data_IF_489376787966
#
_entry.id   IF_489376787966
#
_cell.length_a   1.000
_cell.length_b   1.000
_cell.length_c   1.000
_cell.angle_alpha   90.00
_cell.angle_beta   90.00
_cell.angle_gamma   90.00
#
_symmetry.space_group_name_H-M   'P 1'
#
loop_
_entity.id
_entity.type
_entity.pdbx_description
1 polymer ?
#
# COMPACT_ATOMS: atom_id res chain seq x y z
N UNK A 1 5.65 -11.35 -16.66
CA UNK A 1 4.89 -10.25 -15.68
C UNK A 1 4.29 -8.93 -16.47
N UNK A 2 3.04 -8.85 -15.94
CA UNK A 2 2.74 -6.74 -16.44
C UNK A 2 3.09 -5.70 -16.32
N UNK A 3 3.65 -5.06 -17.25
CA UNK A 3 4.25 -3.73 -17.30
C UNK A 3 3.46 -2.48 -16.42
N UNK A 4 2.22 -2.84 -16.52
CA UNK A 4 1.19 -2.36 -15.71
C UNK A 4 1.46 -1.66 -14.69
N UNK A 5 2.03 -0.21 -14.78
CA UNK A 5 1.80 0.63 -13.33
C UNK A 5 0.50 0.98 -12.91
N UNK A 6 0.62 0.84 -11.53
CA UNK A 6 -0.49 1.02 -10.89
C UNK A 6 -0.14 2.22 -10.13
N UNK A 7 -1.07 3.37 -10.05
CA UNK A 7 -1.30 4.23 -9.02
C UNK A 7 -2.77 4.30 -7.93
N UNK A 8 -1.73 4.25 -6.67
CA UNK A 8 -3.08 4.07 -5.32
C UNK A 8 -2.83 5.36 -4.82
N UNK A 9 -3.47 6.43 -4.94
CA UNK A 9 -3.60 6.97 -3.68
C UNK A 9 -4.10 6.64 -2.34
N UNK A 10 -3.23 7.36 -1.42
CA UNK A 10 -3.60 6.88 -0.12
C UNK A 10 -4.75 8.22 0.39
N UNK A 11 -5.88 7.76 0.97
CA UNK A 11 -6.79 8.64 1.33
C UNK A 11 -6.51 8.78 2.95
N UNK A 12 -5.43 8.64 3.52
CA UNK A 12 -4.61 9.47 4.82
C UNK A 12 -4.61 10.78 4.84
N UNK A 13 -4.23 10.95 3.44
CA UNK A 13 -4.01 12.52 2.85
C UNK A 13 -5.64 13.47 2.14
N UNK A 14 -6.43 12.59 2.38
CA UNK A 14 -7.65 12.92 2.01
C UNK A 14 -7.99 14.36 2.90
N UNK A 15 -9.19 15.08 2.52
CA UNK A 15 -9.83 15.41 3.43
C UNK A 15 -11.32 14.36 4.06
N UNK A 16 -11.06 13.77 5.69
CA UNK A 16 -11.84 13.22 6.38
C UNK A 16 -13.51 13.96 6.16
N UNK A 17 -13.52 14.83 6.32
CA UNK A 17 -14.98 15.69 6.58
C UNK A 17 -15.51 15.39 5.42
N UNK A 18 -15.14 14.97 4.17
CA UNK A 18 -15.80 13.97 3.30
C UNK A 18 -15.49 12.93 2.21
N UNK A 19 -14.80 12.37 3.40
CA UNK A 19 -13.66 11.01 2.56
C UNK A 19 -14.59 10.18 1.64
N UNK A 20 -15.91 9.99 1.96
CA UNK A 20 -16.86 9.50 0.76
C UNK A 20 -16.85 9.72 -0.72
N UNK A 21 -16.75 10.83 -0.53
CA UNK A 21 -16.36 11.88 -2.06
C UNK A 21 -14.84 12.07 -2.34
N UNK A 22 -14.07 12.20 -1.17
CA UNK A 22 -12.73 12.19 -1.99
C UNK A 22 -12.31 10.04 -2.48
N UNK A 23 -13.17 9.20 -2.12
CA UNK A 23 -13.25 8.09 -2.77
C UNK A 23 -13.52 7.92 -4.10
N UNK A 24 -14.45 9.19 -4.42
CA UNK A 24 -15.07 8.88 -5.47
C UNK A 24 -14.57 9.59 -6.47
N UNK A 25 -13.68 11.02 -5.69
CA UNK A 25 -13.34 11.85 -7.04
C UNK A 25 -11.75 11.22 -7.30
N UNK A 26 -11.07 10.41 -6.71
CA UNK A 26 -9.84 10.14 -7.19
C UNK A 26 -10.17 8.64 -7.81
N UNK A 27 -11.23 7.84 -7.81
CA UNK A 27 -11.54 6.60 -8.61
C UNK A 27 -11.94 7.24 -9.86
N UNK A 28 -12.57 8.46 -10.26
CA UNK A 28 -12.78 9.65 -11.48
C UNK A 28 -11.88 9.72 -11.94
N UNK A 29 -10.66 10.40 -10.92
CA UNK A 29 -9.40 10.96 -11.73
C UNK A 29 -8.11 10.06 -12.04
N UNK A 30 -8.64 8.21 -12.39
CA UNK A 30 -8.14 7.78 -12.92
C UNK A 30 -7.11 6.81 -12.09
N UNK A 31 -7.26 6.70 -10.52
CA UNK A 31 -6.80 5.46 -9.82
C UNK A 31 -6.78 4.86 -9.97
N UNK A 32 -5.70 3.18 -9.79
CA UNK A 32 -6.24 1.81 -10.61
C UNK A 32 -6.51 1.45 -8.70
N UNK A 33 -5.90 1.98 -7.83
CA UNK A 33 -6.31 1.19 -5.86
C UNK A 33 -6.85 2.73 -5.84
N UNK A 34 -7.47 1.97 -4.29
CA UNK A 34 -7.38 3.27 -3.46
C UNK A 34 -6.78 2.31 -2.10
N UNK A 35 -5.82 3.27 -1.42
CA UNK A 35 -5.14 2.50 -0.33
C UNK A 35 -5.41 3.25 0.85
N UNK A 36 -5.76 2.58 1.76
CA UNK A 36 -6.07 2.43 3.26
C UNK A 36 -5.28 2.10 4.10
N UNK A 37 -4.37 3.63 4.91
CA UNK A 37 -3.66 3.28 5.57
C UNK A 37 -4.33 3.34 7.33
N UNK A 38 -4.16 1.84 7.77
CA UNK A 38 -4.84 1.44 9.20
C UNK A 38 -3.75 1.73 10.12
N UNK A 39 -4.02 2.33 11.51
CA UNK A 39 -3.38 2.71 12.34
C UNK A 39 -3.69 2.96 13.55
N UNK A 40 -3.20 2.16 14.70
CA UNK A 40 -4.08 1.61 15.84
C UNK A 40 -3.60 2.39 17.04
N UNK A 41 -2.06 3.59 16.57
CA UNK A 41 -1.62 4.62 17.52
C UNK A 41 -0.39 3.53 18.30
N UNK A 42 0.08 2.21 18.04
CA UNK A 42 0.45 1.31 18.93
C UNK A 42 2.00 0.68 17.72
N UNK A 43 1.64 0.26 16.76
CA UNK A 43 2.19 0.04 15.97
C UNK A 43 3.28 1.37 15.23
N UNK A 44 2.43 2.35 15.15
CA UNK A 44 2.90 3.97 14.92
C UNK A 44 2.30 4.76 15.28
N UNK A 45 2.72 5.78 15.96
CA UNK A 45 2.57 6.97 16.68
C UNK A 45 1.52 7.78 16.52
N UNK A 46 0.68 7.39 15.60
CA UNK A 46 -1.10 8.06 15.01
C UNK A 46 -2.36 6.92 15.06
N UNK A 47 -3.33 7.37 14.77
CA UNK A 47 -4.44 6.51 14.87
C UNK A 47 -5.34 6.78 13.53
N UNK A 48 -6.05 6.07 12.97
CA UNK A 48 -6.63 6.80 11.72
C UNK A 48 -8.42 6.10 12.14
N UNK A 49 -8.26 4.96 11.05
CA UNK A 49 -8.93 4.60 10.96
C UNK A 49 -9.55 2.69 11.16
N UNK A 50 -10.40 1.87 10.83
CA UNK A 50 -10.38 0.42 10.90
C UNK A 50 -11.21 0.12 10.02
N UNK A 51 -12.26 -1.40 10.32
CA UNK A 51 -13.22 -1.95 9.66
C UNK A 51 -14.34 -0.57 8.81
N UNK A 52 -15.34 -0.50 10.09
CA UNK A 52 -16.35 -0.08 9.95
C UNK A 52 -16.16 1.24 9.06
N UNK A 53 -14.94 1.97 9.02
CA UNK A 53 -15.14 3.22 7.70
C UNK A 53 -14.31 2.63 6.45
N UNK A 54 -13.41 1.38 6.48
CA UNK A 54 -13.57 0.48 5.21
C UNK A 54 -14.32 0.14 4.30
N UNK A 55 -15.95 -0.12 5.52
CA UNK A 55 -17.09 -0.69 5.01
C UNK A 55 -18.11 0.36 4.75
N UNK A 56 -18.06 1.53 4.83
CA UNK A 56 -18.89 2.96 4.67
C UNK A 56 -17.89 3.32 3.31
N UNK A 57 -16.95 2.98 2.88
CA UNK A 57 -16.40 3.69 1.86
C UNK A 57 -16.71 2.70 0.74
N UNK A 58 -16.84 1.24 0.80
CA UNK A 58 -16.60 0.12 -0.06
C UNK A 58 -18.10 0.69 -1.28
N UNK A 59 -18.98 1.24 -0.93
CA UNK A 59 -20.57 1.40 -2.05
C UNK A 59 -19.56 2.92 -2.60
N UNK A 60 -18.24 3.48 -2.31
CA UNK A 60 -18.17 4.65 -3.53
C UNK A 60 -16.77 4.49 -4.53
N UNK A 61 -16.77 2.71 -4.40
CA UNK A 61 -15.26 2.92 -5.68
C UNK A 61 -15.79 1.33 -5.82
N UNK A 62 -15.56 0.70 -7.07
CA UNK A 62 -15.38 -0.50 -7.51
C UNK A 62 -13.92 -1.02 -7.62
N UNK A 63 -12.92 0.09 -7.19
CA UNK A 63 -11.22 -0.20 -7.42
C UNK A 63 -11.21 -1.20 -6.32
N UNK A 64 -10.10 -1.66 -6.44
CA UNK A 64 -9.44 -2.53 -5.55
C UNK A 64 -9.09 -1.81 -4.12
N UNK A 65 -9.51 -2.26 -2.78
CA UNK A 65 -9.16 -1.72 -1.69
C UNK A 65 -8.42 -2.28 -1.35
N UNK A 66 -7.07 -1.43 -1.48
CA UNK A 66 -5.54 -2.12 -0.63
C UNK A 66 -5.41 -1.34 0.84
N UNK A 67 -5.85 -2.61 1.50
CA UNK A 67 -5.60 -2.30 3.45
C UNK A 67 -4.31 -2.43 3.68
N UNK A 68 -3.56 -1.27 4.07
CA UNK A 68 -2.30 -1.68 5.10
C UNK A 68 -2.31 -1.06 6.35
N UNK A 69 -1.85 -2.52 7.19
CA UNK A 69 -2.21 -2.37 8.24
C UNK A 69 -0.88 -2.41 9.30
N UNK A 70 -0.98 -0.66 9.55
CA UNK A 70 -0.16 -0.42 10.83
C UNK A 70 -0.57 -0.51 12.44
N UNK A 71 -0.38 -2.11 12.30
CA UNK A 71 -1.24 -2.23 13.62
C UNK A 71 -0.50 -3.60 14.31
N UNK A 72 -0.68 -3.26 16.00
CA UNK A 72 0.45 -4.36 16.81
C UNK A 72 0.14 -5.71 16.76
N UNK A 73 -1.32 -5.93 16.48
CA UNK A 73 -1.82 -7.16 16.19
C UNK A 73 -2.75 -7.55 15.27
N UNK A 74 -2.01 -7.13 14.05
CA UNK A 74 -3.30 -7.87 12.66
C UNK A 74 -3.55 -8.95 12.63
N UNK A 75 -3.80 -10.18 13.55
CA UNK A 75 -4.05 -11.36 13.11
C UNK A 75 -5.65 -11.06 13.93
N UNK A 76 -5.94 -10.32 15.00
CA UNK A 76 -6.91 -10.06 15.43
C UNK A 76 -8.69 -9.67 15.00
N UNK A 77 -7.88 -8.96 13.82
CA UNK A 77 -9.36 -8.23 13.02
C UNK A 77 -9.16 -8.61 11.75
N UNK A 78 -8.31 -9.46 10.97
CA UNK A 78 -8.13 -9.67 9.84
C UNK A 78 -9.71 -10.44 9.05
N UNK A 79 -10.53 -10.73 9.82
CA UNK A 79 -11.39 -11.52 8.89
C UNK A 79 -13.03 -10.06 8.94
N UNK A 80 -13.04 -9.17 9.46
CA UNK A 80 -13.31 -7.73 9.75
C UNK A 80 -12.94 -7.13 8.93
N UNK A 81 -11.71 -7.03 8.61
CA UNK A 81 -11.08 -6.46 7.17
C UNK A 81 -11.64 -6.78 6.15
N UNK A 82 -11.39 -8.06 5.97
CA UNK A 82 -12.01 -8.84 4.45
C UNK A 82 -13.50 -8.23 4.39
N UNK A 83 -14.26 -8.73 5.54
CA UNK A 83 -15.61 -8.67 5.42
C UNK A 83 -16.26 -7.11 5.42
N UNK A 84 -15.37 -6.22 6.05
CA UNK A 84 -15.31 -4.28 5.41
C UNK A 84 -15.40 -4.10 4.11
N UNK A 85 -14.58 -5.08 3.03
CA UNK A 85 -14.42 -5.15 1.17
C UNK A 85 -13.38 -4.77 0.71
N UNK A 86 -12.13 -5.39 1.95
CA UNK A 86 -10.69 -5.20 1.17
C UNK A 86 -10.43 -5.94 0.29
N UNK A 87 -9.86 -6.25 -0.60
CA UNK A 87 -9.92 -6.88 -1.96
C UNK A 87 -7.99 -7.66 -1.31
N UNK A 88 -6.73 -6.74 -1.26
CA UNK A 88 -6.00 -6.82 -0.17
C UNK A 88 -5.71 -6.39 1.22
N UNK A 89 -5.22 -7.51 1.64
CA UNK A 89 -4.75 -7.07 3.49
C UNK A 89 -3.20 -7.49 3.49
N UNK A 90 -2.49 -6.19 3.76
CA UNK A 90 -0.83 -6.12 3.64
C UNK A 90 -0.67 -5.35 5.25
N UNK A 91 -0.07 -6.82 5.68
CA UNK A 91 0.49 -6.75 7.29
C UNK A 91 2.24 -6.37 7.53
N UNK A 92 2.64 -5.43 8.37
CA UNK A 92 3.77 -5.58 8.73
C UNK A 92 4.36 -7.14 9.25
N UNK A 93 5.81 -7.16 8.12
CA UNK A 93 6.39 -8.85 9.09
C UNK A 93 6.98 -8.22 10.67
N UNK A 94 7.08 -6.67 10.80
CA UNK A 94 7.10 -6.72 12.38
C UNK A 94 6.27 -7.05 13.40
N UNK A 95 4.80 -6.94 12.47
CA UNK A 95 3.94 -7.21 13.58
C UNK A 95 3.48 -8.60 13.92
N UNK A 96 3.86 -9.33 12.57
CA UNK A 96 3.65 -10.80 13.02
C UNK A 96 4.74 -11.56 13.69
N UNK A 97 3.65 -12.77 14.78
CA UNK A 97 4.94 -13.57 15.13
C UNK A 97 4.87 -14.84 14.17
N UNK A 98 3.36 -15.02 13.85
CA UNK A 98 3.77 -16.17 12.59
C UNK A 98 3.56 -15.90 10.74
N UNK A 99 4.26 -15.08 10.56
CA UNK A 99 4.05 -14.27 9.06
C UNK A 99 3.07 -15.56 8.28
N UNK A 100 3.56 -16.51 8.22
CA UNK A 100 3.60 -17.78 7.02
C UNK A 100 1.92 -17.84 7.38
N UNK A 101 1.40 -18.25 8.43
CA UNK A 101 -0.21 -18.33 9.41
C UNK A 101 -1.26 -17.09 9.50
N UNK A 102 -0.31 -15.89 9.28
CA UNK A 102 -1.12 -14.59 9.00
C UNK A 102 -1.61 -14.65 7.61
N UNK A 103 -0.27 -14.98 6.86
CA UNK A 103 -0.39 -14.59 5.01
C UNK A 103 -1.81 -15.84 4.60
N UNK A 104 -1.77 -16.99 4.93
CA UNK A 104 -2.72 -17.70 5.09
C UNK A 104 -4.13 -17.55 5.66
N UNK A 105 -4.19 -17.21 6.57
CA UNK A 105 -5.79 -16.86 6.97
C UNK A 105 -5.72 -15.49 6.06
N UNK A 106 -5.41 -14.39 5.41
CA UNK A 106 -6.00 -13.87 4.52
C UNK A 106 -6.28 -14.23 2.90
N UNK A 107 -5.39 -14.98 2.93
CA UNK A 107 -6.30 -15.96 1.33
C UNK A 107 -7.16 -16.78 1.79
N UNK A 108 -7.28 -17.44 2.68
CA UNK A 108 -8.54 -18.17 3.43
C UNK A 108 -9.73 -17.73 3.29
N UNK A 109 -9.56 -16.08 4.24
CA UNK A 109 -10.58 -14.57 3.95
C UNK A 109 -10.87 -14.24 2.59
N UNK A 110 -10.15 -14.95 1.11
CA UNK A 110 -10.75 -14.09 0.20
C UNK A 110 -9.80 -13.16 -0.06
N UNK A 111 -9.08 -12.36 0.34
CA UNK A 111 -8.51 -11.61 0.35
C UNK A 111 -6.89 -12.11 -0.76
N UNK A 112 -6.29 -11.17 -1.52
CA UNK A 112 -5.01 -10.88 -1.88
C UNK A 112 -3.74 -10.74 -0.82
N UNK A 113 -2.52 -11.16 -0.37
CA UNK A 113 -1.77 -11.71 0.90
C UNK A 113 -0.87 -10.42 0.72
N UNK A 114 -0.58 -9.73 1.33
CA UNK A 114 0.64 -8.85 1.13
C UNK A 114 1.59 -8.61 2.61
N UNK A 115 2.67 -8.08 2.66
CA UNK A 115 3.82 -8.15 3.28
C UNK A 115 4.22 -7.24 3.47
N UNK A 116 4.39 -5.79 4.40
CA UNK A 116 5.10 -4.82 4.49
C UNK A 116 6.67 -4.95 5.29
N UNK A 117 7.53 -4.25 4.84
CA UNK A 117 8.64 -3.90 5.52
C UNK A 117 9.30 -3.16 5.64
N UNK A 118 9.38 -2.30 6.43
CA UNK A 118 10.09 -1.13 7.46
C UNK A 118 11.68 -1.02 6.47
N UNK A 119 11.89 0.58 6.47
CA UNK A 119 13.22 0.60 6.15
C UNK A 119 14.34 0.12 6.51
N UNK A 120 14.37 -0.02 7.73
CA UNK A 120 15.18 -1.14 8.54
C UNK A 120 15.32 -2.32 8.29
N UNK A 121 13.86 -2.91 8.03
CA UNK A 121 13.76 -4.12 8.21
C UNK A 121 14.48 -5.26 7.01
N UNK A 122 15.13 -6.27 7.20
CA UNK A 122 15.60 -7.11 6.32
C UNK A 122 14.95 -7.85 5.45
N UNK A 123 14.95 -8.15 3.97
CA UNK A 123 13.73 -8.67 3.77
C UNK A 123 14.61 -10.34 3.54
N UNK A 124 15.62 -10.81 4.16
CA UNK A 124 15.69 -11.80 3.76
C UNK A 124 14.43 -13.05 4.06
N UNK A 125 13.82 -12.59 5.19
CA UNK A 125 12.87 -13.39 5.86
C UNK A 125 11.86 -13.59 5.22
N UNK A 126 11.42 -13.07 4.05
CA UNK A 126 10.21 -13.45 2.99
C UNK A 126 10.55 -14.50 2.02
N UNK A 127 11.94 -14.54 1.33
CA UNK A 127 12.00 -15.52 1.16
C UNK A 127 11.45 -17.25 1.32
N UNK A 128 10.89 -17.29 2.41
CA UNK A 128 10.27 -18.41 3.28
C UNK A 128 9.22 -18.38 2.82
N UNK A 129 8.28 -17.11 2.87
CA UNK A 129 6.47 -17.09 2.89
C UNK A 129 6.43 -16.66 1.08
N UNK A 130 7.36 -16.70 -0.03
CA UNK A 130 6.89 -16.27 -1.49
C UNK A 130 5.74 -16.62 -2.10
N UNK A 131 5.26 -17.85 -1.80
CA UNK A 131 4.38 -18.50 -2.03
C UNK A 131 3.12 -18.40 -1.77
N UNK A 132 3.12 -17.33 -0.30
CA UNK A 132 1.79 -17.14 0.23
C UNK A 132 1.55 -15.43 -0.14
N UNK A 133 2.34 -14.97 -0.92
CA UNK A 133 2.26 -13.53 -1.01
C UNK A 133 1.84 -13.07 -2.42
N UNK A 134 0.83 -11.72 -2.26
CA UNK A 134 0.38 -11.86 -4.00
C UNK A 134 1.33 -10.00 -3.94
N UNK A 135 1.97 -9.39 -3.18
CA UNK A 135 2.47 -8.50 -2.87
C UNK A 135 3.01 -8.27 -1.40
N UNK A 136 3.84 -7.64 -1.86
CA UNK A 136 5.27 -7.10 -0.98
C UNK A 136 5.24 -5.48 -1.01
N UNK A 137 5.10 -4.70 0.25
CA UNK A 137 5.36 -3.25 0.09
C UNK A 137 6.01 -2.69 0.81
N UNK A 138 7.15 -1.91 0.05
CA UNK A 138 8.08 -1.51 0.58
C UNK A 138 7.97 -0.18 1.32
N UNK A 139 8.29 -0.23 2.53
CA UNK A 139 8.27 1.24 3.10
C UNK A 139 9.22 2.16 2.76
N UNK A 140 9.13 3.23 2.10
CA UNK A 140 10.14 4.45 1.52
C UNK A 140 10.26 5.48 2.61
N UNK A 141 9.37 5.42 3.77
CA UNK A 141 9.68 6.37 4.68
C UNK A 141 9.35 5.61 5.88
N UNK A 142 9.51 6.23 7.19
CA UNK A 142 9.17 5.64 8.34
C UNK A 142 7.40 5.33 8.49
N UNK A 143 6.54 4.62 9.00
CA UNK A 143 5.09 4.59 8.50
C UNK A 143 5.04 5.32 9.47
N UNK A 144 3.72 5.58 9.50
CA UNK A 144 2.59 6.52 10.16
C UNK A 144 2.25 7.90 9.90
N UNK A 145 2.86 8.62 9.17
CA UNK A 145 2.86 10.12 8.92
C UNK A 145 2.62 10.33 7.46
N UNK A 146 1.89 10.76 6.65
CA UNK A 146 1.99 11.33 5.29
C UNK A 146 2.94 12.61 5.27
N UNK A 147 3.38 12.90 3.75
CA UNK A 147 3.61 13.95 3.25
C UNK A 147 5.54 14.20 4.18
N UNK A 148 6.23 12.64 3.90
CA UNK A 148 7.33 12.65 4.35
C UNK A 148 8.30 12.29 3.40
N UNK A 149 9.95 12.61 3.24
CA UNK A 149 10.47 12.89 2.34
C UNK A 149 11.16 10.99 2.25
N UNK A 150 11.21 11.15 0.96
CA UNK A 150 11.38 9.76 0.09
C UNK A 150 12.81 9.15 0.61
N UNK A 151 13.05 8.07 1.40
CA UNK A 151 14.38 7.29 1.61
C UNK A 151 15.02 6.92 0.34
N UNK A 152 16.27 7.63 -0.22
CA UNK A 152 16.73 7.16 -1.68
C UNK A 152 17.35 5.68 -1.53
N UNK A 153 18.17 5.32 -0.30
CA UNK A 153 18.33 4.17 0.21
C UNK A 153 17.61 3.01 -0.57
N UNK A 154 16.25 3.47 -0.18
CA UNK A 154 15.38 2.32 -0.28
C UNK A 154 14.99 1.85 -1.96
N UNK A 155 15.62 2.33 -2.96
CA UNK A 155 15.71 1.62 -4.48
C UNK A 155 16.52 0.61 -4.48
N UNK A 156 17.54 0.78 -3.79
CA UNK A 156 18.48 -0.71 -3.63
C UNK A 156 17.62 -1.63 -2.93
N UNK A 157 16.90 -1.03 -1.81
CA UNK A 157 15.73 -2.88 -0.87
C UNK A 157 15.20 -2.98 -1.89
N UNK A 158 14.29 -2.27 -3.13
CA UNK A 158 13.42 -2.61 -3.91
C UNK A 158 14.00 -3.41 -4.85
N UNK A 159 15.23 -2.91 -5.68
CA UNK A 159 15.74 -4.09 -6.41
C UNK A 159 15.76 -5.23 -6.10
N UNK A 160 16.30 -5.15 -4.35
CA UNK A 160 16.69 -6.66 -3.91
C UNK A 160 15.45 -7.18 -3.84
N UNK A 161 14.03 -6.91 -3.52
CA UNK A 161 12.88 -7.81 -3.48
C UNK A 161 12.74 -8.01 -5.06
N UNK A 162 12.96 -7.20 -5.58
CA UNK A 162 12.30 -7.65 -7.43
C UNK A 162 13.17 -8.97 -8.01
N UNK A 163 14.89 -8.56 -7.45
CA UNK A 163 15.92 -10.14 -7.84
C UNK A 163 15.13 -11.34 -6.58
N UNK A 164 14.68 -10.94 -5.28
CA UNK A 164 14.35 -12.31 -4.67
C UNK A 164 13.08 -12.93 -5.47
N UNK A 165 11.82 -12.28 -6.00
CA UNK A 165 10.61 -12.50 -6.08
C UNK A 165 10.80 -12.98 -7.53
N UNK A 166 12.20 -12.56 -8.45
CA UNK A 166 12.38 -13.27 -9.78
C UNK A 166 11.00 -13.24 -11.03
N UNK A 167 10.66 -14.33 -11.01
CA UNK A 167 9.27 -14.24 -12.07
C UNK A 167 8.06 -14.51 -11.59
N UNK A 168 8.40 -14.69 -10.21
CA UNK A 168 6.46 -14.66 -9.35
C UNK A 168 5.86 -13.45 -9.90
N UNK A 169 4.12 -13.75 -9.72
CA UNK A 169 3.34 -12.87 -9.90
C UNK A 169 3.29 -11.95 -8.99
N UNK A 170 3.80 -11.47 -8.36
CA UNK A 170 3.71 -11.00 -6.68
C UNK A 170 4.40 -9.10 -7.12
N UNK A 171 3.34 -8.30 -6.58
CA UNK A 171 3.39 -6.97 -6.75
C UNK A 171 4.48 -6.53 -5.97
N UNK A 172 5.38 -5.77 -6.53
CA UNK A 172 5.99 -4.96 -5.86
C UNK A 172 5.54 -3.29 -5.55
N UNK A 173 4.78 -3.17 -4.11
CA UNK A 173 4.36 -2.17 -4.27
C UNK A 173 5.47 -0.90 -3.39
N UNK A 174 5.16 0.34 -3.63
CA UNK A 174 5.52 1.15 -2.49
C UNK A 174 5.36 2.21 -1.82
N UNK A 175 5.32 2.30 -0.75
CA UNK A 175 4.66 3.81 -0.11
C UNK A 175 5.89 4.45 0.67
N UNK A 176 5.29 6.00 0.51
CA UNK A 176 6.35 6.83 1.51
C UNK A 176 6.82 7.66 0.15
N UNK A 177 6.47 8.96 0.47
CA UNK A 177 7.11 10.49 -0.41
C UNK A 177 7.16 10.31 -2.05
N UNK A 178 6.44 8.87 -2.71
CA UNK A 178 6.26 9.14 -3.91
C UNK A 178 5.46 10.52 -4.57
N UNK A 179 6.11 11.11 -5.30
CA UNK A 179 5.71 11.99 -6.30
C UNK A 179 6.26 11.95 -8.02
N UNK A 180 5.91 12.61 -9.20
CA UNK A 180 6.76 12.64 -10.14
C UNK A 180 7.79 12.62 -10.43
N UNK A 181 9.00 13.18 -8.91
CA UNK A 181 9.74 13.35 -9.12
C UNK A 181 11.14 12.32 -9.55
N UNK A 182 10.23 11.17 -8.54
CA UNK A 182 11.11 10.00 -7.82
C UNK A 182 10.33 8.61 -8.67
N UNK A 183 9.40 8.95 -9.16
CA UNK A 183 8.32 7.37 -10.00
C UNK A 183 9.21 6.84 -11.08
N UNK A 184 9.70 7.62 -11.47
CA UNK A 184 11.07 6.86 -12.75
C UNK A 184 11.54 5.89 -12.12
N UNK A 185 11.80 6.21 -11.30
CA UNK A 185 13.68 5.42 -10.13
C UNK A 185 12.65 4.53 -9.63
N UNK A 186 11.91 4.77 -8.97
CA UNK A 186 11.16 3.95 -7.84
C UNK A 186 10.45 2.48 -9.28
N UNK A 187 9.72 3.05 -10.21
CA UNK A 187 9.35 1.73 -10.91
C UNK A 187 10.44 1.34 -11.96
N UNK A 188 11.56 1.93 -12.41
CA UNK A 188 12.82 1.32 -12.87
C UNK A 188 13.63 0.27 -11.69
N UNK A 189 13.44 0.71 -10.20
CA UNK A 189 13.73 -0.35 -9.09
C UNK A 189 13.40 -1.57 -9.30
N UNK A 190 11.73 -1.41 -9.97
CA UNK A 190 11.12 -2.84 -10.51
C UNK A 190 9.65 -2.70 -9.37
N UNK A 191 9.61 -1.24 -8.99
CA UNK A 191 8.17 -1.09 -8.30
C UNK A 191 6.79 -1.14 -9.49
N UNK A 192 5.75 -1.69 -9.17
CA UNK A 192 4.64 -1.73 -9.96
C UNK A 192 3.21 -1.11 -9.47
N UNK A 193 3.24 -0.93 -8.32
CA UNK A 193 2.37 -0.62 -7.50
C UNK A 193 2.74 1.19 -6.67
N UNK A 194 2.29 2.34 -6.94
CA UNK A 194 2.95 3.31 -6.30
C UNK A 194 1.70 4.06 -5.70
N UNK A 195 2.36 3.76 -4.11
CA UNK A 195 1.63 4.75 -3.20
C UNK A 195 1.81 6.20 -2.93
N UNK A 196 0.80 6.95 -3.37
CA UNK A 196 0.69 8.72 -3.64
C UNK A 196 -0.35 9.33 -2.96
N UNK A 197 -0.03 9.82 -1.88
CA UNK A 197 -0.57 10.58 -0.41
C UNK A 197 -1.09 11.91 -0.94
N UNK A 198 0.33 12.85 -0.41
CA UNK A 198 0.19 14.27 -0.24
C UNK A 198 0.32 14.77 -1.98
N UNK A 199 1.25 14.13 -2.70
CA UNK A 199 1.26 14.33 -4.30
C UNK A 199 0.33 14.24 -5.14
N UNK A 200 -0.86 13.13 -5.05
CA UNK A 200 -1.83 13.31 -5.57
C UNK A 200 -3.09 14.39 -4.50
N UNK A 201 -3.14 14.58 -3.81
CA UNK A 201 -4.54 15.37 -2.64
C UNK A 201 -4.16 16.88 -3.01
N UNK A 202 -2.65 17.27 -2.88
CA UNK A 202 -3.18 18.87 -2.39
C UNK A 202 -2.01 19.45 -4.36
N UNK A 203 -2.77 20.78 -4.89
CA UNK A 203 -2.46 21.72 -5.36
C UNK A 203 -3.36 21.24 -6.43
N UNK A 204 -2.78 20.40 -7.61
CA UNK A 204 -3.50 20.91 -8.83
C UNK A 204 -4.87 19.76 -8.68
N UNK A 205 -5.01 19.09 -9.73
CA UNK A 205 -6.64 18.31 -10.04
C UNK A 205 -6.12 16.73 -9.48
N UNK A 206 -7.03 15.78 -8.77
CA UNK A 206 -6.20 14.64 -8.41
C UNK A 206 -6.00 13.71 -10.05
N UNK A 207 -6.39 14.03 -10.78
CA UNK A 207 -7.06 13.82 -12.24
C UNK A 207 -5.16 13.91 -12.78
N UNK A 208 -4.64 15.22 -12.64
CA UNK A 208 -3.45 15.82 -13.32
C UNK A 208 -2.46 15.23 -12.60
N UNK A 209 -2.69 15.26 -11.38
CA UNK A 209 -1.85 14.94 -10.12
C UNK A 209 -1.10 13.09 -10.73
N UNK A 210 -2.14 12.46 -10.61
CA UNK A 210 -2.25 10.92 -11.02
C UNK A 210 -1.73 11.09 -12.42
N UNK A 211 -1.72 11.84 -13.97
CA UNK A 211 -0.97 11.41 -14.31
C UNK A 211 0.12 12.11 -14.65
N UNK A 212 0.48 12.78 -13.81
CA UNK A 212 2.40 13.00 -13.61
C UNK A 212 3.00 12.40 -13.18
N UNK A 213 2.20 11.62 -12.17
CA UNK A 213 2.91 10.33 -11.55
C UNK A 213 3.19 9.22 -12.81
N UNK A 214 1.99 9.03 -13.33
CA UNK A 214 1.98 8.36 -14.14
C UNK A 214 2.67 8.22 -15.38
N UNK A 215 2.85 9.48 -15.64
CA UNK A 215 3.76 9.92 -17.22
C UNK A 215 5.36 9.81 -16.76
N UNK A 216 5.51 9.93 -15.57
CA UNK A 216 6.82 9.98 -14.97
C UNK A 216 7.58 9.24 -14.51
N UNK A 217 6.70 7.78 -14.71
CA UNK A 217 7.26 6.41 -14.24
C UNK A 217 7.04 5.22 -15.53
N UNK A 218 6.84 5.95 -16.66
CA UNK A 218 7.40 5.23 -18.16
C UNK A 218 8.75 6.24 -18.62
#
# INVERSE_FOLDING_TARGET
MTDTLIIAPSILAADFSRIGDEVKDVDKAGADWIHLDVMDGHFVPNLTFGPPLIKALRPHSQKTFDTHLMVSNPDALLADYAAAGSDIITVHAEACQHLDRTLSQIRELGCRAGVAVNPHTPIQGLQHVLDRLDLILVMTVNPGFGGQSFIAAMLDKIAAVKAMIGDRPIIIEVDGGITADNAGKVFAAGARALVAGSAVFKGNSYADNITAIRAAAR
#
